data_IF_645171723072
#
_entry.id   IF_645171723072
#
_cell.length_a   1.000
_cell.length_b   1.000
_cell.length_c   1.000
_cell.angle_alpha   90.00
_cell.angle_beta   90.00
_cell.angle_gamma   90.00
#
_symmetry.space_group_name_H-M   'P 1'
#
loop_
_entity.id
_entity.type
_entity.pdbx_description
1 polymer ?
#
# COMPACT_ATOMS: atom_id res chain seq x y z
N UNK A 1 -3.94 -34.27 -8.22
CA UNK A 1 -3.59 -32.87 -8.06
C UNK A 1 -1.97 -32.72 -7.64
N UNK A 2 -1.84 -33.88 -6.93
CA UNK A 2 0.02 -34.00 -6.33
C UNK A 2 1.14 -34.13 -7.51
N UNK A 3 0.59 -34.83 -8.60
CA UNK A 3 1.24 -35.48 -9.82
C UNK A 3 1.30 -34.74 -11.23
N UNK A 4 1.86 -33.47 -10.88
CA UNK A 4 1.23 -32.95 -12.31
C UNK A 4 2.98 -32.67 -12.63
N UNK A 5 3.53 -33.15 -14.32
CA UNK A 5 5.05 -33.12 -14.37
C UNK A 5 5.02 -32.13 -15.23
N UNK A 6 6.28 -31.53 -14.67
CA UNK A 6 6.79 -30.07 -15.18
C UNK A 6 6.33 -29.64 -16.59
N UNK A 7 6.73 -30.52 -17.80
CA UNK A 7 6.11 -30.42 -19.24
C UNK A 7 4.39 -29.89 -19.18
N UNK A 8 3.70 -29.70 -18.13
CA UNK A 8 2.62 -29.81 -18.21
C UNK A 8 2.02 -28.24 -17.47
N UNK A 9 2.91 -27.98 -17.13
CA UNK A 9 3.22 -26.91 -16.26
C UNK A 9 3.39 -25.48 -17.05
N UNK A 10 4.65 -26.23 -18.10
CA UNK A 10 5.02 -25.07 -18.78
C UNK A 10 4.05 -24.90 -19.74
N UNK A 11 3.36 -26.34 -20.71
CA UNK A 11 2.64 -25.90 -21.66
C UNK A 11 1.31 -25.13 -21.28
N UNK A 12 1.11 -25.05 -20.01
CA UNK A 12 -0.22 -24.24 -19.08
C UNK A 12 0.03 -22.86 -19.21
N UNK A 13 1.55 -22.54 -18.82
CA UNK A 13 2.00 -21.39 -19.02
C UNK A 13 2.33 -20.87 -20.52
N UNK A 14 2.39 -21.28 -21.70
CA UNK A 14 2.83 -21.30 -23.04
C UNK A 14 1.31 -20.66 -23.63
N UNK A 15 -0.07 -21.47 -23.20
CA UNK A 15 -0.96 -21.52 -23.68
C UNK A 15 -1.72 -20.43 -22.66
N UNK A 16 -1.43 -19.46 -21.35
CA UNK A 16 -2.02 -18.88 -21.09
C UNK A 16 -1.06 -17.55 -21.60
N UNK A 17 0.56 -17.20 -22.20
CA UNK A 17 0.95 -16.42 -22.27
C UNK A 17 0.91 -15.83 -23.85
N UNK A 18 0.30 -16.72 -25.02
CA UNK A 18 -0.26 -17.13 -26.11
C UNK A 18 -2.02 -16.30 -26.39
N UNK A 19 -2.08 -16.70 -25.16
CA UNK A 19 -3.81 -16.65 -24.90
C UNK A 19 -4.58 -18.26 -25.71
N UNK A 20 -5.40 -17.95 -25.26
CA UNK A 20 -6.54 -19.24 -25.81
C UNK A 20 -7.82 -18.92 -26.80
N UNK A 21 -8.34 -19.25 -27.45
CA UNK A 21 -9.54 -19.10 -28.25
C UNK A 21 -10.55 -18.28 -27.36
N UNK A 22 -10.52 -16.90 -27.52
CA UNK A 22 -11.61 -15.93 -26.75
C UNK A 22 -11.21 -15.61 -25.84
N UNK A 23 -9.81 -15.88 -25.57
CA UNK A 23 -9.48 -15.42 -24.35
C UNK A 23 -8.06 -14.52 -24.81
N UNK A 24 -8.06 -13.22 -24.48
CA UNK A 24 -6.55 -12.69 -24.53
C UNK A 24 -5.54 -13.24 -23.93
N UNK A 25 -4.43 -12.79 -24.54
CA UNK A 25 -2.90 -13.33 -23.51
C UNK A 25 -2.79 -12.65 -22.84
N UNK A 26 -2.03 -13.28 -20.92
CA UNK A 26 -1.61 -12.73 -20.31
C UNK A 26 -0.65 -11.75 -20.32
N UNK A 27 -0.81 -10.43 -19.75
CA UNK A 27 0.29 -9.71 -19.53
C UNK A 27 1.51 -10.18 -18.45
N UNK A 28 2.68 -9.95 -18.99
CA UNK A 28 3.64 -10.54 -18.88
C UNK A 28 4.20 -10.57 -16.86
N UNK A 29 3.78 -9.55 -16.62
CA UNK A 29 3.65 -9.37 -15.11
C UNK A 29 2.69 -9.99 -14.13
N UNK A 30 1.48 -10.80 -15.15
CA UNK A 30 0.82 -11.25 -14.29
C UNK A 30 1.38 -12.99 -14.71
N UNK A 31 2.02 -12.95 -15.63
CA UNK A 31 2.08 -14.65 -15.89
C UNK A 31 3.80 -14.71 -14.94
N UNK A 32 4.56 -14.16 -14.46
CA UNK A 32 5.21 -14.20 -13.26
C UNK A 32 5.08 -13.93 -12.08
N UNK A 33 3.76 -13.33 -11.65
CA UNK A 33 2.61 -13.63 -10.73
C UNK A 33 2.62 -14.86 -10.03
N UNK A 34 1.67 -15.24 -11.35
CA UNK A 34 1.05 -16.79 -11.13
C UNK A 34 2.31 -18.02 -11.30
N UNK A 35 2.97 -17.61 -11.69
CA UNK A 35 4.91 -18.59 -11.79
C UNK A 35 5.22 -18.60 -10.62
N UNK A 36 5.55 -17.33 -9.71
CA UNK A 36 6.15 -17.42 -8.38
C UNK A 36 4.99 -17.37 -7.60
N UNK A 37 3.65 -17.53 -7.47
CA UNK A 37 2.53 -18.58 -6.58
C UNK A 37 2.85 -19.61 -6.65
N UNK A 38 2.54 -20.19 -7.90
CA UNK A 38 3.25 -22.06 -7.87
C UNK A 38 4.23 -22.18 -7.39
N UNK A 39 5.52 -22.04 -7.76
CA UNK A 39 6.89 -22.01 -6.79
C UNK A 39 7.07 -22.11 -5.42
N UNK A 40 6.08 -21.47 -5.45
CA UNK A 40 5.78 -21.10 -3.75
C UNK A 40 4.68 -22.57 -3.38
N UNK A 41 3.67 -22.65 -4.28
CA UNK A 41 2.95 -23.85 -3.14
C UNK A 41 3.54 -24.85 -3.30
N UNK A 42 4.14 -25.50 -4.73
CA UNK A 42 5.30 -26.75 -4.84
C UNK A 42 6.29 -26.35 -3.85
N UNK A 43 7.04 -25.36 -3.86
CA UNK A 43 8.18 -25.26 -2.65
C UNK A 43 7.51 -25.59 -1.00
N UNK A 44 6.49 -25.35 -0.45
CA UNK A 44 5.77 -25.41 0.58
C UNK A 44 5.53 -27.02 0.43
N UNK A 45 4.77 -27.71 -0.17
CA UNK A 45 4.48 -29.37 -0.95
C UNK A 45 5.84 -30.25 -0.36
N UNK A 46 6.95 -29.67 -0.95
CA UNK A 46 8.09 -30.73 -1.34
C UNK A 46 8.83 -30.60 0.19
N UNK A 47 8.91 -29.41 0.91
CA UNK A 47 8.96 -28.74 1.84
C UNK A 47 8.51 -29.72 3.68
N UNK A 48 7.18 -30.17 2.80
CA UNK A 48 6.49 -30.78 4.03
C UNK A 48 6.70 -32.43 3.73
N UNK A 49 6.99 -32.89 2.50
CA UNK A 49 7.47 -34.26 1.99
C UNK A 49 6.05 -35.20 1.38
N UNK A 50 5.58 -33.55 1.40
CA UNK A 50 4.21 -34.63 0.76
C UNK A 50 4.33 -34.70 -0.94
N UNK A 51 5.37 -33.97 -1.74
CA UNK A 51 5.70 -34.88 -2.92
C UNK A 51 7.42 -35.10 -2.91
N UNK A 52 7.56 -35.97 -4.05
CA UNK A 52 9.06 -35.74 -3.86
C UNK A 52 10.14 -34.87 -4.35
N UNK A 53 9.58 -34.47 -5.66
CA UNK A 53 9.85 -33.22 -6.65
C UNK A 53 9.15 -32.06 -6.78
N UNK A 54 9.75 -31.17 -7.03
CA UNK A 54 8.98 -29.73 -7.04
C UNK A 54 8.52 -29.95 -8.74
N UNK A 55 7.14 -29.76 -9.50
CA UNK A 55 7.22 -29.74 -10.78
C UNK A 55 7.75 -28.32 -11.40
N UNK A 56 7.17 -27.47 -10.56
CA UNK A 56 7.64 -25.62 -10.60
C UNK A 56 9.16 -25.27 -10.23
N UNK A 57 9.88 -25.89 -10.44
CA UNK A 57 11.34 -25.59 -10.07
C UNK A 57 12.08 -24.86 -11.71
N UNK A 58 11.37 -25.90 -12.64
CA UNK A 58 12.22 -25.42 -13.88
C UNK A 58 11.57 -24.40 -15.03
N UNK A 59 10.26 -23.91 -14.21
CA UNK A 59 9.58 -22.79 -14.73
C UNK A 59 10.29 -21.37 -15.09
N UNK A 60 9.92 -21.46 -16.39
CA UNK A 60 10.85 -20.15 -16.94
C UNK A 60 9.73 -18.85 -16.43
N UNK A 61 10.71 -18.00 -15.84
CA UNK A 61 9.67 -16.54 -15.33
C UNK A 61 10.02 -15.15 -16.41
N UNK A 62 9.06 -14.68 -17.18
CA UNK A 62 9.17 -13.78 -18.21
C UNK A 62 10.07 -12.08 -17.70
N UNK A 63 11.01 -12.04 -18.64
CA UNK A 63 11.59 -11.11 -17.57
C UNK A 63 11.22 -9.76 -18.02
N UNK A 64 10.66 -9.36 -17.06
CA UNK A 64 9.72 -7.42 -16.80
C UNK A 64 11.10 -6.44 -17.08
N UNK A 65 10.81 -5.68 -18.56
CA UNK A 65 11.46 -4.33 -18.18
C UNK A 65 11.47 -3.51 -16.30
N UNK A 66 12.72 -3.66 -15.79
CA UNK A 66 12.61 -3.00 -14.49
C UNK A 66 12.01 -1.50 -14.86
N UNK A 67 10.59 -1.51 -14.61
CA UNK A 67 10.02 0.27 -14.88
C UNK A 67 10.48 0.08 -13.10
N UNK A 68 11.52 1.00 -13.25
CA UNK A 68 12.16 1.95 -12.20
C UNK A 68 10.86 2.74 -11.69
N UNK A 69 10.37 2.47 -10.60
CA UNK A 69 9.00 3.44 -9.51
C UNK A 69 9.59 4.63 -10.18
N UNK A 70 9.12 5.86 -10.38
CA UNK A 70 9.09 7.25 -10.56
C UNK A 70 8.96 7.72 -9.47
N UNK A 71 9.75 8.08 -8.19
CA UNK A 71 9.59 8.87 -7.31
C UNK A 71 8.74 10.35 -7.42
N UNK A 72 7.59 10.19 -6.82
CA UNK A 72 6.60 11.24 -6.22
C UNK A 72 7.68 12.68 -5.70
N UNK A 73 7.85 13.50 -6.19
CA UNK A 73 8.70 15.14 -5.88
C UNK A 73 8.13 15.33 -4.39
N UNK A 74 8.80 15.82 -4.00
CA UNK A 74 8.10 16.83 -2.88
C UNK A 74 7.13 17.54 -3.08
N UNK A 75 7.02 18.40 -4.23
CA UNK A 75 5.98 19.27 -4.68
C UNK A 75 4.78 18.68 -5.14
N UNK A 76 4.98 17.14 -6.05
CA UNK A 76 3.95 16.75 -6.19
C UNK A 76 3.44 16.27 -4.63
N UNK A 77 3.60 15.70 -3.71
CA UNK A 77 3.30 15.28 -2.66
C UNK A 77 2.21 16.63 -2.28
N UNK A 78 3.08 18.10 -2.26
CA UNK A 78 2.83 19.25 -1.64
C UNK A 78 1.42 19.39 -2.34
N UNK A 79 1.00 18.93 -3.57
CA UNK A 79 0.24 19.94 -4.73
C UNK A 79 -1.14 18.02 -3.95
N UNK A 80 -0.71 16.95 -4.04
CA UNK A 80 -1.77 16.11 -3.48
C UNK A 80 -2.18 16.70 -2.42
N UNK A 81 -1.55 16.79 -1.36
CA UNK A 81 -1.60 17.18 0.27
C UNK A 81 -2.69 18.49 0.13
N UNK A 82 -2.40 19.43 -0.70
CA UNK A 82 -3.62 21.02 -0.51
C UNK A 82 -4.83 20.56 -1.10
N UNK A 83 -5.03 19.11 -2.05
CA UNK A 83 -6.19 19.34 -2.54
C UNK A 83 -7.46 19.39 -1.87
N UNK A 84 -7.42 18.66 -0.78
CA UNK A 84 -8.66 18.68 0.13
C UNK A 84 -9.22 19.77 0.60
N UNK A 85 -9.91 20.57 -0.22
CA UNK A 85 -10.25 21.94 0.06
C UNK A 85 -11.39 21.94 0.98
N UNK A 86 -11.40 23.15 1.55
CA UNK A 86 -12.38 23.70 2.56
C UNK A 86 -12.75 22.73 3.76
N UNK A 87 -13.85 23.03 4.28
CA UNK A 87 -14.17 22.42 5.23
C UNK A 87 -15.15 21.24 5.63
N UNK A 88 -15.73 20.77 4.97
CA UNK A 88 -16.51 19.69 4.61
C UNK A 88 -16.35 18.64 4.97
N UNK A 89 -17.12 17.72 5.67
CA UNK A 89 -16.77 16.46 6.38
C UNK A 89 -15.86 15.70 5.88
N UNK A 90 -16.26 15.43 4.40
CA UNK A 90 -15.37 14.84 3.67
C UNK A 90 -13.93 15.36 3.17
N UNK A 91 -13.89 16.48 2.85
CA UNK A 91 -12.42 17.66 2.78
C UNK A 91 -11.84 17.00 4.02
N UNK A 92 -12.24 16.94 5.24
CA UNK A 92 -11.32 17.29 6.57
C UNK A 92 -10.92 15.70 6.95
N UNK A 93 -11.77 14.35 6.40
CA UNK A 93 -11.63 13.26 6.36
C UNK A 93 -10.32 13.07 5.14
N UNK A 94 -10.61 13.94 4.38
CA UNK A 94 -9.71 13.55 2.70
C UNK A 94 -8.06 13.91 3.31
N UNK A 95 -8.05 14.95 3.93
CA UNK A 95 -7.14 15.71 4.32
C UNK A 95 -6.30 14.73 5.25
N UNK A 96 -7.16 14.48 6.17
CA UNK A 96 -6.68 13.79 7.38
C UNK A 96 -5.81 12.08 7.05
N UNK A 97 -6.60 11.76 6.33
CA UNK A 97 -5.96 10.55 5.43
C UNK A 97 -4.66 10.49 4.52
N UNK A 98 -4.67 11.62 3.84
CA UNK A 98 -3.99 12.16 3.14
C UNK A 98 -2.20 12.26 3.65
N UNK A 99 -2.70 12.91 4.64
CA UNK A 99 -1.63 13.25 5.52
C UNK A 99 -0.93 12.42 6.59
N UNK A 100 -1.69 11.33 7.18
CA UNK A 100 -1.58 9.72 7.56
C UNK A 100 -0.85 9.49 6.61
N UNK A 101 -1.29 9.02 5.38
CA UNK A 101 -0.49 8.27 4.77
C UNK A 101 0.76 8.40 4.13
N UNK A 102 1.03 9.60 4.19
CA UNK A 102 2.25 10.20 3.75
C UNK A 102 3.50 10.17 4.93
N UNK A 103 2.95 11.22 6.13
CA UNK A 103 3.46 11.79 7.27
C UNK A 103 3.92 10.37 8.03
N UNK A 104 3.13 8.91 7.90
CA UNK A 104 3.27 7.93 8.93
C UNK A 104 3.97 6.91 8.02
N UNK A 105 3.77 6.82 7.06
CA UNK A 105 3.62 6.12 5.45
C UNK A 105 3.00 4.36 5.72
N UNK A 106 1.91 4.81 6.08
CA UNK A 106 1.07 3.42 6.92
C UNK A 106 0.81 3.02 5.76
N UNK A 107 -0.25 1.77 5.20
CA UNK A 107 -0.57 0.52 4.47
C UNK A 107 -1.95 0.69 4.45
N UNK A 108 -2.64 0.73 3.19
CA UNK A 108 -4.18 1.31 3.35
C UNK A 108 -5.12 0.11 3.90
N UNK A 109 -4.64 -1.20 4.55
CA UNK A 109 -5.33 -1.91 5.24
C UNK A 109 -5.20 -1.36 6.60
N UNK A 110 -3.29 -0.68 7.17
CA UNK A 110 -3.26 -0.28 8.63
C UNK A 110 -4.53 0.70 8.76
N UNK A 111 -4.65 1.53 7.47
CA UNK A 111 -5.66 2.82 7.82
C UNK A 111 -6.99 2.82 7.75
N UNK A 112 -7.75 1.65 7.15
CA UNK A 112 -9.12 1.33 7.23
C UNK A 112 -9.16 0.73 8.30
N UNK A 113 -8.05 -0.11 9.33
CA UNK A 113 -8.44 -0.75 10.28
C UNK A 113 -8.27 0.27 11.31
N UNK A 114 -7.81 1.13 11.29
CA UNK A 114 -7.64 2.12 11.95
C UNK A 114 -8.71 2.72 13.37
N UNK A 115 -8.99 2.93 14.34
CA UNK A 115 -9.81 3.18 15.58
C UNK A 115 -8.87 4.54 15.99
N UNK A 116 -10.09 5.71 16.11
CA UNK A 116 -9.36 6.86 17.06
C UNK A 116 -8.51 6.21 18.29
N UNK A 117 -8.99 5.09 19.15
CA UNK A 117 -8.05 5.08 20.39
C UNK A 117 -6.86 4.47 19.70
N UNK A 118 -6.38 4.28 18.53
CA UNK A 118 -4.82 4.08 17.92
C UNK A 118 -4.46 4.89 17.95
N UNK A 119 -4.71 6.43 17.89
CA UNK A 119 -4.10 7.64 18.08
C UNK A 119 -3.79 8.31 19.24
N UNK A 120 -2.68 8.80 19.96
CA UNK A 120 -2.60 9.24 21.06
C UNK A 120 -2.08 10.42 20.56
N UNK A 121 -2.97 11.58 20.24
CA UNK A 121 -2.47 12.89 20.29
C UNK A 121 -1.98 13.56 21.22
N UNK A 122 -2.14 13.45 22.33
CA UNK A 122 -0.76 14.03 23.71
C UNK A 122 0.91 13.78 23.15
N UNK A 123 0.97 12.22 22.58
CA UNK A 123 2.32 11.89 22.62
C UNK A 123 2.79 11.90 21.03
N UNK A 124 1.77 12.35 19.80
CA UNK A 124 1.77 12.56 18.74
C UNK A 124 2.28 10.79 18.25
N UNK A 125 1.79 9.79 18.91
CA UNK A 125 2.02 8.52 18.16
C UNK A 125 1.18 7.77 17.42
N UNK A 126 1.33 6.86 16.51
CA UNK A 126 0.42 6.16 15.88
C UNK A 126 0.54 4.47 15.97
N UNK A 127 -0.31 3.96 17.07
CA UNK A 127 -0.37 2.42 16.48
C UNK A 127 -0.81 1.74 15.46
N UNK A 128 0.52 1.58 14.71
CA UNK A 128 -0.22 1.02 13.00
C UNK A 128 -0.10 -0.81 13.30
N UNK A 129 -1.26 -1.00 12.54
CA UNK A 129 -1.64 -2.74 12.79
C UNK A 129 -1.65 -2.78 14.23
N UNK A 130 -2.69 -2.10 14.81
CA UNK A 130 -3.07 -2.72 16.22
C UNK A 130 -3.70 -3.66 16.57
N UNK A 131 -3.19 -4.49 17.40
CA UNK A 131 -3.32 -5.88 17.75
C UNK A 131 -2.95 -6.85 16.74
N UNK A 132 -2.33 -6.94 15.47
CA UNK A 132 -1.48 -7.73 14.23
C UNK A 132 -0.22 -7.67 14.92
N UNK A 133 0.28 -8.93 13.41
CA UNK A 133 1.78 -9.63 13.84
C UNK A 133 2.27 -8.51 13.44
N UNK A 134 2.38 -7.24 13.23
CA UNK A 134 3.30 -6.03 12.57
C UNK A 134 2.93 -4.82 13.42
N UNK A 135 2.49 -5.07 14.81
CA UNK A 135 2.04 -3.52 15.35
C UNK A 135 3.17 -3.24 15.62
N UNK A 136 3.33 -1.63 15.42
CA UNK A 136 3.91 -0.96 16.03
C UNK A 136 3.63 0.61 16.10
N UNK A 137 4.53 1.09 16.84
CA UNK A 137 4.10 2.75 17.23
C UNK A 137 5.55 3.51 16.20
N UNK A 138 4.39 4.58 15.47
CA UNK A 138 4.60 5.86 14.48
C UNK A 138 4.40 7.10 14.83
N UNK A 139 5.46 8.11 15.12
CA UNK A 139 5.33 9.03 15.08
C UNK A 139 4.69 9.77 14.16
N UNK A 140 3.44 11.07 14.24
CA UNK A 140 3.06 11.48 13.58
C UNK A 140 3.22 13.29 13.12
N UNK A 141 3.46 13.65 12.43
CA UNK A 141 4.24 14.64 12.15
C UNK A 141 3.03 15.99 12.48
N UNK A 142 3.19 17.10 12.69
CA UNK A 142 2.42 18.17 13.17
C UNK A 142 1.53 18.26 12.15
N UNK A 143 1.46 18.34 11.11
CA UNK A 143 0.43 18.31 10.02
C UNK A 143 -0.50 17.34 9.88
N UNK A 144 -0.45 16.08 10.15
CA UNK A 144 -0.96 15.13 10.08
C UNK A 144 -1.90 15.19 11.50
N UNK A 145 -1.10 15.13 12.75
CA UNK A 145 -1.92 15.86 13.69
C UNK A 145 -2.99 16.81 14.24
N UNK A 146 -2.72 17.90 13.35
CA UNK A 146 -3.66 18.77 13.22
C UNK A 146 -4.71 18.74 12.08
N UNK A 147 -4.75 17.72 10.82
CA UNK A 147 -5.71 17.42 9.83
C UNK A 147 -6.53 16.35 10.63
N UNK A 148 -6.01 15.25 11.77
CA UNK A 148 -6.36 14.49 12.04
C UNK A 148 -7.43 15.40 13.24
N UNK A 149 -6.70 16.05 14.30
CA UNK A 149 -8.12 17.27 15.42
C UNK A 149 -9.09 17.75 14.65
N UNK A 150 -8.86 18.19 13.47
CA UNK A 150 -9.89 18.53 12.81
C UNK A 150 -10.97 18.30 12.42
N UNK A 151 -10.87 16.73 12.03
CA UNK A 151 -11.65 15.48 11.44
C UNK A 151 -12.28 14.86 12.59
N UNK A 152 -11.54 14.82 13.76
CA UNK A 152 -12.18 14.21 14.86
C UNK A 152 -12.97 14.88 15.33
N UNK A 153 -12.91 16.15 15.88
CA UNK A 153 -14.16 17.14 15.95
C UNK A 153 -14.78 18.13 15.48
N UNK A 154 -14.73 17.79 13.68
CA UNK A 154 -15.63 18.65 13.36
C UNK A 154 -16.20 17.82 11.55
N UNK A 155 -15.20 17.35 11.23
CA UNK A 155 -15.66 16.09 10.26
C UNK A 155 -16.47 14.62 10.73
N UNK A 156 -15.35 13.92 11.50
CA UNK A 156 -16.09 12.61 12.03
C UNK A 156 -17.82 12.66 12.56
N UNK A 157 -17.63 13.62 13.00
CA UNK A 157 -19.06 13.14 13.63
C UNK A 157 -20.40 13.69 13.34
N UNK A 158 -20.06 14.70 11.75
CA UNK A 158 -21.41 14.45 10.68
C UNK A 158 -21.47 13.40 9.70
N UNK A 159 -20.45 12.72 9.33
CA UNK A 159 -20.10 11.59 8.74
C UNK A 159 -21.19 10.42 9.61
N UNK A 160 -20.71 10.08 10.78
CA UNK A 160 -21.21 9.38 11.41
C UNK A 160 -22.64 8.97 11.70
N UNK A 161 -22.87 10.22 11.91
CA UNK A 161 -24.56 10.66 12.23
C UNK A 161 -24.60 9.81 13.34
N UNK A 162 -25.99 9.08 13.72
CA UNK A 162 -26.67 8.63 15.21
C UNK A 162 -25.82 6.61 15.19
N UNK A 163 -25.02 6.76 14.62
CA UNK A 163 -24.23 5.35 14.34
C UNK A 163 -23.01 5.03 14.64
N UNK A 164 -22.86 3.93 15.69
CA UNK A 164 -21.53 3.58 15.99
C UNK A 164 -20.52 3.44 14.87
N UNK A 165 -19.22 3.44 14.93
CA UNK A 165 -18.34 2.94 13.95
C UNK A 165 -16.90 2.81 14.65
N UNK A 166 -16.11 2.29 14.86
CA UNK A 166 -14.89 1.57 15.58
C UNK A 166 -14.16 2.73 14.88
N UNK A 167 -13.75 2.69 13.77
CA UNK A 167 -13.26 2.76 12.22
C UNK A 167 -12.86 4.52 12.33
N UNK A 168 -11.87 4.92 12.36
CA UNK A 168 -11.48 6.23 12.73
C UNK A 168 -11.88 6.91 10.87
N UNK A 169 -11.52 6.51 9.92
CA UNK A 169 -11.84 7.18 8.45
C UNK A 169 -13.45 6.60 7.88
N UNK A 170 -14.64 7.17 7.60
CA UNK A 170 -15.90 6.83 7.41
C UNK A 170 -16.20 7.73 6.00
N UNK A 171 -16.59 6.87 5.37
CA UNK A 171 -17.73 7.17 4.08
C UNK A 171 -18.45 7.71 4.82
N UNK A 172 -19.47 8.72 3.40
CA UNK A 172 -20.53 9.40 3.79
C UNK A 172 -21.73 8.89 4.22
N UNK A 173 -21.84 7.72 4.51
CA UNK A 173 -23.34 6.96 4.80
C UNK A 173 -22.85 6.34 6.43
N UNK A 174 -21.37 6.86 6.92
CA UNK A 174 -21.05 6.64 8.55
C UNK A 174 -20.28 5.07 8.07
N UNK A 175 -20.16 4.20 7.31
CA UNK A 175 -19.40 2.99 7.29
C UNK A 175 -18.18 3.42 7.01
N UNK A 176 -17.22 2.24 7.73
CA UNK A 176 -15.45 2.40 7.63
C UNK A 176 -15.31 2.34 5.77
N UNK A 177 -14.26 3.19 5.74
CA UNK A 177 -13.44 3.06 4.37
C UNK A 177 -13.06 1.68 3.99
N UNK A 178 -13.24 1.90 2.71
CA UNK A 178 -12.95 0.45 1.66
C UNK A 178 -11.53 0.64 1.38
N UNK A 179 -10.26 -0.63 0.90
CA UNK A 179 -9.62 -0.15 0.13
C UNK A 179 -9.68 0.55 -1.27
N UNK A 180 -10.70 -0.11 -2.04
CA UNK A 180 -11.38 0.77 -2.94
C UNK A 180 -11.74 2.20 -2.71
N UNK A 181 -12.30 2.44 -1.36
CA UNK A 181 -12.88 3.65 -1.24
C UNK A 181 -11.12 5.04 -1.15
N UNK A 182 -10.22 4.53 -0.54
CA UNK A 182 -9.47 4.92 -0.62
C UNK A 182 -8.53 5.27 -1.29
N UNK A 183 -8.81 4.04 -2.35
CA UNK A 183 -7.68 4.52 -3.62
C UNK A 183 -8.65 5.46 -4.74
N UNK A 184 -10.05 5.59 -4.46
CA UNK A 184 -11.05 6.34 -5.42
C UNK A 184 -10.21 8.12 -4.72
N UNK A 185 -10.22 8.07 -3.24
CA UNK A 185 -9.81 9.39 -2.72
C UNK A 185 -8.63 9.72 -3.11
N UNK A 186 -7.73 9.12 -3.30
CA UNK A 186 -6.18 9.18 -3.52
C UNK A 186 -6.07 9.59 -4.80
N UNK A 187 -6.88 9.10 -5.88
CA UNK A 187 -7.13 8.99 -7.41
C UNK A 187 -7.97 10.44 -7.60
N UNK A 188 -8.85 10.55 -6.92
CA UNK A 188 -9.76 12.15 -6.83
C UNK A 188 -9.03 12.89 -7.34
N UNK A 189 -8.33 13.15 -5.62
CA UNK A 189 -7.12 14.47 -5.50
C UNK A 189 -6.01 14.43 -6.76
N UNK A 190 -5.64 13.19 -6.84
CA UNK A 190 -4.48 12.99 -7.48
C UNK A 190 -4.72 13.64 -9.10
N UNK A 191 -6.22 13.59 -9.55
CA UNK A 191 -6.47 13.87 -10.99
C UNK A 191 -6.99 15.44 -10.60
N UNK A 192 -7.48 16.12 -9.97
CA UNK A 192 -7.51 17.41 -9.53
C UNK A 192 -5.49 18.24 -9.63
N UNK A 193 -4.85 17.70 -8.91
CA UNK A 193 -3.96 17.74 -8.88
C UNK A 193 -3.07 17.90 -10.26
N UNK A 194 -3.51 17.22 -11.40
CA UNK A 194 -2.40 16.88 -12.56
C UNK A 194 -1.91 15.57 -12.55
N UNK A 195 -2.07 14.93 -11.31
CA UNK A 195 -0.97 13.72 -10.80
C UNK A 195 -1.45 12.28 -10.98
N UNK A 196 -2.79 12.07 -11.70
CA UNK A 196 -3.58 10.73 -11.75
C UNK A 196 -2.61 9.64 -12.13
N UNK A 197 -1.85 9.58 -13.22
CA UNK A 197 -1.34 8.27 -13.50
C UNK A 197 0.10 8.38 -12.71
N UNK A 198 0.39 8.93 -11.64
CA UNK A 198 1.42 9.05 -11.04
C UNK A 198 1.44 8.42 -9.50
N UNK A 199 0.20 8.73 -8.59
CA UNK A 199 -0.26 8.86 -7.60
C UNK A 199 -0.87 7.24 -7.36
N UNK A 200 -0.86 6.68 -6.83
CA UNK A 200 -1.30 5.53 -5.45
C UNK A 200 -0.87 5.63 -4.39
N UNK A 201 -2.01 4.89 -3.41
CA UNK A 201 -1.34 4.87 -1.84
C UNK A 201 -0.15 4.24 -1.81
N UNK A 202 -0.29 3.38 -2.41
CA UNK A 202 1.45 2.69 -2.53
C UNK A 202 2.47 3.81 -2.83
N UNK A 203 1.91 4.37 -4.11
CA UNK A 203 3.39 5.49 -4.30
C UNK A 203 3.56 6.37 -3.11
N UNK A 204 2.48 6.87 -2.77
CA UNK A 204 2.81 8.02 -1.47
C UNK A 204 3.42 7.25 -0.34
N UNK A 205 3.25 6.36 0.23
CA UNK A 205 4.07 5.40 0.93
C UNK A 205 5.19 5.31 0.13
N UNK A 206 5.78 4.86 -0.86
CA UNK A 206 7.14 5.27 -1.49
C UNK A 206 7.80 6.53 -1.39
N UNK A 207 7.09 7.04 -1.74
CA UNK A 207 7.46 8.72 -1.75
C UNK A 207 7.92 8.83 0.49
N UNK A 208 6.94 8.83 0.69
CA UNK A 208 7.17 8.93 2.35
C UNK A 208 8.98 8.72 2.83
N UNK A 209 8.92 7.13 2.32
CA UNK A 209 10.23 6.46 2.79
C UNK A 209 11.09 6.79 1.81
N UNK A 210 10.85 7.62 0.73
CA UNK A 210 12.37 7.85 -0.31
C UNK A 210 12.73 9.44 0.51
N UNK A 211 11.76 10.21 0.72
CA UNK A 211 11.74 11.84 1.64
C UNK A 211 12.64 11.28 3.04
N UNK A 212 12.12 10.44 4.00
CA UNK A 212 12.33 10.24 4.51
C UNK A 212 14.47 9.86 4.81
N UNK A 213 14.53 8.98 3.72
CA UNK A 213 15.88 8.82 3.35
C UNK A 213 16.34 9.84 2.91
N UNK A 214 16.29 10.71 2.38
CA UNK A 214 17.10 11.83 1.69
C UNK A 214 17.19 12.83 2.57
N UNK A 215 15.96 12.73 3.77
CA UNK A 215 16.42 14.08 5.07
C UNK A 215 17.38 13.40 6.44
N UNK A 216 18.00 12.24 5.74
CA UNK A 216 19.43 11.52 6.72
C UNK A 216 18.57 10.33 7.99
N UNK A 217 17.28 10.31 7.34
CA UNK A 217 16.67 8.63 8.67
C UNK A 217 17.25 7.48 7.87
N UNK A 218 17.64 7.08 8.90
CA UNK A 218 18.55 5.71 8.63
C UNK A 218 17.60 4.69 8.28
N UNK A 219 18.48 3.46 7.79
CA UNK A 219 17.77 2.54 6.97
C UNK A 219 16.35 1.58 7.72
N UNK A 220 17.26 1.39 9.38
CA UNK A 220 16.77 0.39 9.75
C UNK A 220 15.79 1.27 10.82
N UNK A 221 15.62 2.20 11.18
CA UNK A 221 14.80 3.27 11.76
C UNK A 221 13.49 3.33 10.46
N UNK A 222 13.52 3.56 9.52
CA UNK A 222 12.89 3.61 8.39
C UNK A 222 11.86 2.12 7.89
N UNK A 223 12.69 0.90 8.24
CA UNK A 223 12.57 -0.35 8.31
C UNK A 223 11.47 -0.98 9.26
N UNK A 224 11.60 -0.21 10.06
CA UNK A 224 10.85 -0.46 11.65
C UNK A 224 9.72 0.56 11.71
N UNK A 225 9.47 1.78 11.17
CA UNK A 225 8.95 2.23 10.76
C UNK A 225 7.58 2.57 10.22
N UNK A 226 8.13 1.20 8.69
CA UNK A 226 7.16 0.96 7.65
C UNK A 226 7.00 -0.68 8.12
N UNK A 227 7.51 -1.53 9.01
CA UNK A 227 7.05 -2.53 9.25
C UNK A 227 7.49 -3.26 8.39
N UNK A 228 8.65 -3.51 7.83
CA UNK A 228 9.05 -4.47 6.63
C UNK A 228 9.46 -5.25 7.57
N UNK A 229 8.99 -7.08 6.88
CA UNK A 229 10.13 -8.37 7.94
C UNK A 229 11.29 -8.45 7.34
N UNK A 230 11.83 -8.03 6.06
CA UNK A 230 12.56 -7.89 4.96
C UNK A 230 13.66 -6.50 4.59
N UNK A 231 14.85 -6.12 4.87
CA UNK A 231 15.21 -5.39 4.74
C UNK A 231 15.91 -4.70 2.89
N UNK A 232 14.93 -5.75 2.72
CA UNK A 232 15.82 -5.91 1.14
C UNK A 232 14.48 -4.98 0.54
N UNK A 233 13.25 -4.78 0.88
CA UNK A 233 12.16 -4.20 0.85
C UNK A 233 12.82 -2.61 0.76
N UNK A 234 13.62 -2.46 1.56
CA UNK A 234 13.77 -1.04 2.11
C UNK A 234 14.70 -0.36 1.32
N UNK A 235 16.16 -1.27 0.68
CA UNK A 235 17.07 -1.13 0.01
C UNK A 235 16.80 -0.94 -1.04
N UNK A 236 15.77 -1.28 -1.59
CA UNK A 236 15.13 -0.70 -2.82
C UNK A 236 14.85 0.71 -3.12
N UNK A 237 14.58 1.31 -1.62
CA UNK A 237 14.90 3.11 -1.69
C UNK A 237 15.86 3.54 -1.30
N UNK A 238 17.25 2.95 -1.59
CA UNK A 238 18.49 3.54 -1.35
C UNK A 238 18.77 3.16 -2.82
N UNK A 239 18.54 2.98 -3.78
CA UNK A 239 18.73 3.05 -5.50
C UNK A 239 18.47 3.89 -6.31
N UNK A 240 17.07 4.57 -5.51
CA UNK A 240 16.68 6.16 -6.55
C UNK A 240 17.48 7.54 -5.84
N UNK A 241 17.30 7.81 -7.05
CA UNK A 241 18.14 9.17 -7.29
C UNK A 241 17.06 10.05 -6.43
N UNK A 242 17.51 10.70 -5.77
CA UNK A 242 16.88 12.45 -5.00
C UNK A 242 16.19 12.87 -5.82
N UNK A 243 15.20 12.73 -5.69
CA UNK A 243 13.91 13.58 -6.26
C UNK A 243 14.13 15.06 -6.12
N UNK A 244 14.76 15.60 -7.01
CA UNK A 244 15.44 17.28 -6.70
C UNK A 244 14.10 17.96 -6.57
#
# INVERSE_FOLDING_TARGET
MLAVEPAELAAFFDELASGRAGTPPLAAATLQRKIACLRSFYRHLHRRGLIERNPASELSSPRLATRRPQSLSRQDIQQLLTQPRGTSPAALRDRALLELLYGCGIRVSEAIALQPEDLDLGTAMLRADANGPKERLVAVPDSALTAIRDYLQHGRPLLLRPRKQPRLFVNQHGNGLTRQGIYQIVQGHARTAGLAERITPRTIRHACATHLLASGVDLQTLQTMLGHTDITTTELYTELPAAA
#
